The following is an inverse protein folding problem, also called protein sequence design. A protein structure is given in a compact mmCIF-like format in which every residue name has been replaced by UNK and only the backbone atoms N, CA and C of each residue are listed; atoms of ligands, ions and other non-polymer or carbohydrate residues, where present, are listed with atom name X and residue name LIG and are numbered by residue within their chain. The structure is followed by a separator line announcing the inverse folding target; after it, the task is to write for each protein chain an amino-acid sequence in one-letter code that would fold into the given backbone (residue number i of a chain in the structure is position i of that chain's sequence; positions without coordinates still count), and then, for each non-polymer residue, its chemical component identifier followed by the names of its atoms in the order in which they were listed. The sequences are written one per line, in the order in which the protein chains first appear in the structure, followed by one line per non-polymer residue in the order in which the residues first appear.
data_IF_088305816278
#
_entry.id   IF_088305816278
#
_cell.length_a   1.000
_cell.length_b   1.000
_cell.length_c   1.000
_cell.angle_alpha   90.00
_cell.angle_beta   90.00
_cell.angle_gamma   90.00
#
_symmetry.space_group_name_H-M   'P 1'
#
loop_
_entity.id
_entity.type
_entity.pdbx_description
1 polymer ?
#
# COMPACT_ATOMS: atom_id res chain seq x y z
N UNK A 1 -3.86 2.05 -12.33
CA UNK A 1 -5.42 1.02 -11.83
C UNK A 1 -5.02 0.10 -11.93
N UNK A 2 -5.25 -0.96 -10.69
CA UNK A 2 -4.50 -2.45 -10.07
C UNK A 2 -6.40 -2.76 -9.99
N UNK A 3 -6.60 -3.91 -10.19
CA UNK A 3 -7.85 -4.60 -9.81
C UNK A 3 -7.78 -5.90 -8.78
N UNK A 4 -8.55 -6.01 -7.99
CA UNK A 4 -7.96 -6.73 -7.04
C UNK A 4 -9.60 -7.49 -6.68
N UNK A 5 -9.88 -9.05 -7.43
CA UNK A 5 -11.02 -10.04 -7.24
C UNK A 5 -10.41 -10.92 -5.97
N UNK A 6 -11.29 -10.82 -5.07
CA UNK A 6 -11.48 -11.68 -4.00
C UNK A 6 -12.23 -13.46 -4.72
N UNK A 7 -12.00 -14.12 -3.56
CA UNK A 7 -12.73 -15.19 -3.82
C UNK A 7 -14.40 -14.88 -3.18
N UNK A 8 -15.43 -15.17 -4.54
CA UNK A 8 -16.58 -15.63 -3.68
C UNK A 8 -17.20 -13.67 -3.76
N UNK A 9 -16.85 -12.84 -4.34
CA UNK A 9 -17.05 -11.59 -4.04
C UNK A 9 -17.60 -11.38 -5.57
N UNK A 10 -18.54 -10.60 -5.56
CA UNK A 10 -19.33 -9.95 -6.54
C UNK A 10 -18.76 -8.55 -7.27
N UNK A 11 -17.66 -8.08 -6.79
CA UNK A 11 -17.39 -6.77 -7.38
C UNK A 11 -15.65 -6.90 -6.71
N UNK A 12 -14.88 -6.49 -7.95
CA UNK A 12 -13.23 -6.15 -7.55
C UNK A 12 -13.29 -5.23 -6.77
N UNK A 13 -12.11 -5.00 -5.71
CA UNK A 13 -11.48 -3.68 -5.42
C UNK A 13 -10.17 -3.02 -6.01
N UNK A 14 -10.97 -1.87 -6.63
CA UNK A 14 -10.00 -1.02 -7.85
C UNK A 14 -8.98 -0.29 -6.72
N UNK A 15 -7.95 -0.40 -7.20
CA UNK A 15 -6.67 0.54 -6.75
C UNK A 15 -5.91 1.56 -7.68
N UNK A 16 -6.08 2.76 -7.20
CA UNK A 16 -4.86 3.60 -8.03
C UNK A 16 -3.60 3.96 -7.86
N UNK A 17 -2.44 3.21 -7.78
CA UNK A 17 -1.26 3.60 -7.28
C UNK A 17 -0.35 4.81 -8.38
N UNK A 18 0.15 5.13 -7.14
CA UNK A 18 1.02 7.06 -7.51
C UNK A 18 2.28 6.34 -7.68
N UNK A 19 3.15 6.74 -8.78
CA UNK A 19 4.41 6.43 -9.09
C UNK A 19 4.99 7.46 -9.01
N UNK A 20 4.42 9.01 -9.43
CA UNK A 20 4.73 10.14 -8.82
C UNK A 20 5.80 10.17 -7.51
N UNK A 21 4.68 9.80 -6.84
CA UNK A 21 4.56 10.31 -5.42
C UNK A 21 5.60 9.19 -4.75
N UNK A 22 5.40 7.62 -5.04
CA UNK A 22 6.23 7.06 -4.31
C UNK A 22 6.67 5.47 -5.48
N UNK A 23 8.27 6.83 -6.10
CA UNK A 23 8.35 5.46 -7.56
C UNK A 23 8.73 4.09 -6.86
N UNK A 24 9.46 3.83 -6.27
CA UNK A 24 9.85 2.68 -5.83
C UNK A 24 9.15 1.69 -5.12
N UNK A 25 8.42 2.08 -4.46
CA UNK A 25 6.95 1.62 -3.77
C UNK A 25 6.46 0.63 -4.65
N UNK A 26 5.79 1.74 -5.57
CA UNK A 26 4.71 1.59 -6.70
C UNK A 26 5.40 0.96 -8.10
N UNK A 27 6.34 0.77 -8.48
CA UNK A 27 6.83 0.40 -9.22
C UNK A 27 7.75 -0.82 -8.68
N UNK A 28 7.95 -1.63 -7.34
CA UNK A 28 7.97 -2.89 -6.91
C UNK A 28 6.60 -3.87 -6.95
N UNK A 29 5.61 -3.03 -6.36
CA UNK A 29 4.21 -3.48 -6.07
C UNK A 29 3.94 -3.71 -7.54
N UNK A 30 3.86 -3.15 -8.39
CA UNK A 30 3.55 -2.94 -10.01
C UNK A 30 4.11 -4.41 -10.90
N UNK A 31 5.24 -4.68 -10.42
CA UNK A 31 6.11 -5.91 -10.97
C UNK A 31 5.55 -7.14 -10.44
N UNK A 32 5.57 -7.20 -9.00
CA UNK A 32 4.90 -8.27 -7.83
C UNK A 32 3.27 -8.23 -8.63
N UNK A 33 2.49 -7.80 -9.05
CA UNK A 33 1.78 -7.97 -9.61
C UNK A 33 1.69 -8.74 -11.07
N UNK A 34 2.63 -8.31 -11.55
CA UNK A 34 2.68 -8.47 -13.40
C UNK A 34 3.14 -10.00 -13.04
N UNK A 35 4.26 -10.34 -12.47
CA UNK A 35 4.92 -11.25 -11.93
C UNK A 35 3.74 -12.85 -11.01
N UNK A 36 2.82 -11.99 -11.06
CA UNK A 36 1.38 -13.11 -10.54
C UNK A 36 2.14 -12.87 -9.21
N UNK A 37 2.67 -12.23 -7.78
CA UNK A 37 2.49 -13.00 -6.68
C UNK A 37 1.84 -12.92 -5.75
N UNK A 38 1.18 -12.13 -5.78
CA UNK A 38 -0.49 -11.83 -4.84
C UNK A 38 -1.76 -13.02 -5.43
N UNK A 39 -1.34 -13.60 -6.55
CA UNK A 39 -2.31 -14.94 -7.00
C UNK A 39 -2.79 -15.70 -5.53
N UNK A 40 -3.64 -16.39 -4.72
CA UNK A 40 -4.04 -16.99 -3.56
C UNK A 40 -3.78 -16.23 -2.57
N UNK A 41 -3.01 -15.16 -2.10
CA UNK A 41 -3.31 -14.27 -1.03
C UNK A 41 -3.67 -14.63 0.27
N UNK A 42 -3.72 -14.98 1.29
CA UNK A 42 -4.61 -14.83 2.31
C UNK A 42 -4.48 -13.15 3.16
N UNK A 43 -5.91 -13.22 3.13
CA UNK A 43 -5.99 -11.54 3.61
C UNK A 43 -6.40 -11.63 5.58
N UNK A 44 -5.43 -11.11 6.03
CA UNK A 44 -5.60 -11.22 7.62
C UNK A 44 -6.47 -9.66 7.50
N UNK A 45 -7.37 -9.70 8.48
CA UNK A 45 -8.30 -8.35 9.19
C UNK A 45 -8.06 -7.86 10.48
N UNK A 46 -6.91 -7.16 10.73
CA UNK A 46 -6.83 -6.82 12.06
C UNK A 46 -8.05 -5.55 12.58
N UNK A 47 -8.53 -5.81 13.81
CA UNK A 47 -9.88 -5.10 13.86
C UNK A 47 -10.95 -4.44 12.97
N UNK A 48 -11.25 -3.32 12.82
CA UNK A 48 -11.90 -3.23 11.92
C UNK A 48 -11.23 -1.94 10.73
N UNK A 49 -9.95 -1.80 10.90
CA UNK A 49 -9.73 -0.74 10.40
C UNK A 49 -8.53 -1.47 9.41
N UNK A 50 -7.95 -1.95 9.41
CA UNK A 50 -6.74 -2.95 8.71
C UNK A 50 -6.71 -4.17 7.99
N UNK A 51 -6.58 -4.22 6.66
CA UNK A 51 -6.65 -5.34 5.88
C UNK A 51 -5.15 -5.86 5.02
N UNK A 52 -4.60 -6.31 5.27
CA UNK A 52 -3.44 -7.26 5.06
C UNK A 52 -3.26 -7.95 4.44
N UNK A 53 -2.99 -7.83 3.12
CA UNK A 53 -2.18 -8.75 2.26
C UNK A 53 -0.78 -9.74 2.56
N UNK A 54 -0.97 -10.67 2.40
CA UNK A 54 0.68 -11.43 3.26
C UNK A 54 0.43 -12.69 1.46
N UNK A 55 1.50 -12.38 0.60
CA UNK A 55 1.69 -13.12 -0.52
C UNK A 55 1.93 -14.95 0.42
N UNK A 56 1.13 -15.97 0.23
CA UNK A 56 1.77 -17.29 0.49
C UNK A 56 3.56 -17.92 -0.21
N UNK A 57 3.58 -17.19 -1.16
CA UNK A 57 4.99 -17.32 -1.64
C UNK A 57 6.35 -15.75 -0.87
N UNK A 58 6.46 -16.55 0.08
CA UNK A 58 7.32 -15.24 0.61
C UNK A 58 8.72 -15.28 0.10
N UNK A 59 9.17 -14.31 -1.25
CA UNK A 59 10.76 -14.42 -1.70
C UNK A 59 11.70 -13.88 -0.39
N UNK A 60 11.68 -14.81 0.51
CA UNK A 60 12.38 -14.41 1.42
C UNK A 60 13.81 -14.00 0.92
N UNK A 61 14.19 -14.22 -0.11
CA UNK A 61 15.70 -13.93 -0.62
C UNK A 61 14.96 -12.44 -1.49
N UNK A 62 14.29 -11.42 -1.57
CA UNK A 62 14.10 -9.70 -2.01
C UNK A 62 14.41 -9.22 -0.96
N UNK A 63 15.04 -8.26 -1.43
CA UNK A 63 15.62 -6.83 -0.65
C UNK A 63 14.43 -6.20 -0.06
N UNK A 64 14.70 -5.79 1.11
CA UNK A 64 13.90 -4.93 1.90
C UNK A 64 13.45 -3.70 0.71
N UNK A 65 12.61 -2.91 0.70
CA UNK A 65 12.30 -1.46 0.00
C UNK A 65 12.73 -0.59 1.35
N UNK A 66 13.15 0.79 0.89
CA UNK A 66 13.71 1.47 1.68
C UNK A 66 11.95 2.17 2.32
N UNK A 67 11.75 2.38 3.34
CA UNK A 67 10.54 3.61 3.55
C UNK A 67 10.77 4.95 3.08
N UNK A 68 9.63 5.12 2.02
CA UNK A 68 9.38 6.25 0.67
C UNK A 68 8.47 7.20 1.03
N UNK A 69 8.85 8.29 1.42
CA UNK A 69 7.84 9.25 2.03
C UNK A 69 7.86 10.33 1.07
N UNK A 70 7.21 11.08 0.56
CA UNK A 70 7.51 12.33 -0.15
C UNK A 70 6.69 13.36 0.79
N UNK A 71 7.21 14.59 1.54
CA UNK A 71 6.23 15.71 1.53
C UNK A 71 5.49 16.73 0.76
N UNK A 72 4.68 16.68 1.09
CA UNK A 72 3.57 17.91 0.04
C UNK A 72 4.41 18.66 -0.04
N UNK A 73 4.00 19.35 -1.38
CA UNK A 73 4.98 20.50 -2.17
C UNK A 73 6.34 19.98 -2.62
N UNK A 74 7.05 19.67 -1.86
CA UNK A 74 8.51 18.65 -2.22
C UNK A 74 8.34 17.94 -3.98
N UNK A 75 9.74 18.11 -3.96
CA UNK A 75 9.88 17.48 -5.44
C UNK A 75 10.01 15.87 -5.60
N UNK A 76 11.13 15.33 -4.30
CA UNK A 76 11.49 14.18 -4.48
C UNK A 76 10.67 13.27 -3.28
N UNK A 77 10.82 11.90 -3.09
CA UNK A 77 10.76 11.56 -1.98
C UNK A 77 12.14 11.11 -1.24
N UNK A 78 11.32 11.55 0.25
CA UNK A 78 13.07 11.04 0.96
C UNK A 78 12.98 9.75 1.50
N UNK A 79 14.07 8.57 1.69
CA UNK A 79 14.41 7.33 1.24
C UNK A 79 14.39 7.30 3.01
N UNK A 80 13.97 6.08 3.59
CA UNK A 80 14.69 5.60 5.03
C UNK A 80 14.49 6.32 6.17
N UNK A 81 13.64 7.12 6.13
CA UNK A 81 13.36 8.28 7.20
C UNK A 81 11.92 8.84 7.25
N UNK A 82 11.54 8.24 8.28
CA UNK A 82 10.12 8.91 8.51
C UNK A 82 10.07 10.22 8.61
N UNK A 83 8.31 10.28 8.55
CA UNK A 83 8.24 12.18 8.49
C UNK A 83 7.76 12.60 9.78
N UNK A 84 8.47 13.38 10.55
CA UNK A 84 7.85 14.04 11.87
C UNK A 84 6.92 14.86 11.57
N UNK A 85 5.59 14.65 11.84
CA UNK A 85 4.37 15.25 11.50
C UNK A 85 4.71 16.21 12.51
N UNK A 86 4.64 16.39 13.30
CA UNK A 86 4.41 17.60 14.43
C UNK A 86 5.48 18.59 14.15
N UNK A 87 6.40 18.67 13.04
CA UNK A 87 7.27 19.95 12.57
C UNK A 87 6.02 20.47 11.80
N UNK A 88 5.19 20.36 11.67
CA UNK A 88 3.93 21.34 10.15
C UNK A 88 4.22 20.55 9.26
N UNK A 89 5.76 19.61 8.23
CA UNK A 89 5.47 18.48 7.66
C UNK A 89 4.38 17.53 7.45
N UNK A 90 3.41 17.43 6.06
CA UNK A 90 2.69 16.65 5.79
C UNK A 90 3.22 15.57 4.96
N UNK A 91 2.55 14.15 4.60
CA UNK A 91 2.98 13.71 3.60
C UNK A 91 1.98 13.80 2.19
N UNK A 92 2.71 13.78 1.39
CA UNK A 92 2.25 14.09 -0.28
C UNK A 92 0.91 13.14 -0.39
N UNK A 93 0.67 11.95 0.10
CA UNK A 93 -0.20 10.79 0.19
C UNK A 93 -0.24 11.03 1.71
N UNK A 94 -1.37 11.17 2.09
CA UNK A 94 -1.65 10.91 4.04
C UNK A 94 -2.01 9.37 4.25
N UNK A 95 -1.50 8.47 4.82
CA UNK A 95 -2.38 7.56 5.71
C UNK A 95 -3.29 7.30 5.74
N UNK A 96 -3.99 8.76 6.23
CA UNK A 96 -5.84 9.13 7.45
C UNK A 96 -6.62 8.42 5.90
N UNK A 97 -6.42 8.50 4.79
CA UNK A 97 -7.32 8.70 3.88
C UNK A 97 -8.01 6.98 4.02
N UNK A 98 -9.63 7.05 3.91
CA UNK A 98 -9.80 5.67 3.80
C UNK A 98 -9.74 5.12 2.71
N UNK A 99 -9.34 4.10 2.43
CA UNK A 99 -8.67 2.89 1.32
C UNK A 99 -6.92 3.18 0.87
N UNK A 100 -6.51 4.25 1.90
CA UNK A 100 -5.09 4.56 1.42
C UNK A 100 -4.03 2.65 1.70
N UNK A 101 -3.55 2.72 0.46
CA UNK A 101 -2.78 1.38 0.18
C UNK A 101 -1.10 1.84 0.78
N UNK A 102 -0.69 0.99 1.55
CA UNK A 102 0.51 0.99 1.85
C UNK A 102 1.63 -0.13 1.83
N UNK A 103 2.93 0.31 1.99
CA UNK A 103 3.70 -1.45 2.55
C UNK A 103 3.86 -1.75 3.48
N UNK A 104 3.43 -2.92 4.44
CA UNK A 104 3.77 -3.44 6.00
C UNK A 104 5.23 -3.24 6.15
N UNK A 105 5.55 -2.96 7.19
CA UNK A 105 7.13 -2.99 7.97
C UNK A 105 7.20 -3.66 9.20
N UNK A 106 8.01 -4.11 9.43
CA UNK A 106 8.51 -4.64 10.97
C UNK A 106 8.83 -2.72 11.60
N UNK A 107 9.75 -3.46 13.08
CA UNK A 107 9.90 -2.68 14.14
C UNK A 107 10.84 -1.79 13.42
N UNK A 108 11.96 -1.74 12.52
CA UNK A 108 12.48 -1.43 12.08
C UNK A 108 11.63 0.31 10.83
N UNK A 109 11.44 1.38 11.17
CA UNK A 109 10.22 1.88 10.18
C UNK A 109 11.43 2.94 9.30
N UNK A 110 12.41 2.78 8.94
CA UNK A 110 13.26 2.78 8.16
C UNK A 110 12.88 1.99 6.71
N UNK A 111 12.27 0.67 6.98
CA UNK A 111 12.43 -0.28 5.76
C UNK A 111 11.27 -1.09 5.56
N UNK A 112 10.48 -1.19 4.19
CA UNK A 112 9.18 -1.45 3.92
C UNK A 112 9.69 -2.92 3.13
N UNK A 113 8.38 -3.80 3.42
CA UNK A 113 8.04 -5.01 3.06
C UNK A 113 8.58 -5.31 1.78
N UNK A 114 8.91 -6.07 1.09
CA UNK A 114 9.15 -6.12 -0.42
C UNK A 114 7.45 -6.42 -1.38
N UNK A 115 6.76 -6.83 -0.57
CA UNK A 115 5.69 -7.85 -0.87
C UNK A 115 4.45 -7.26 0.15
N UNK A 116 4.93 -7.54 0.98
CA UNK A 116 3.31 -7.14 2.23
C UNK A 116 2.97 -5.74 1.96
N UNK A 117 1.35 -5.78 2.07
CA UNK A 117 0.85 -4.36 1.96
C UNK A 117 -0.46 -4.62 2.47
N UNK A 118 -0.72 -3.53 3.11
CA UNK A 118 -1.99 -3.53 3.36
C UNK A 118 -3.04 -2.18 3.19
N UNK A 119 -4.33 -2.29 3.10
CA UNK A 119 -4.79 -1.05 2.67
C UNK A 119 -5.93 -0.85 3.87
N UNK A 120 -5.75 0.43 4.79
CA UNK A 120 -6.21 1.14 6.05
C UNK A 120 -8.15 1.92 5.40
N UNK A 121 -9.14 1.28 6.21
CA UNK A 121 -10.22 1.59 5.99
C UNK A 121 -10.53 2.18 6.96
N UNK A 122 -9.63 3.19 7.90
CA UNK A 122 -9.65 4.31 8.90
C UNK A 122 -10.66 4.11 9.58
N UNK A 123 -10.77 3.90 10.83
CA UNK A 123 -12.03 3.81 12.13
C UNK A 123 -11.73 5.46 12.31
N UNK A 124 -12.90 6.09 12.03
CA UNK A 124 -13.29 7.07 13.05
C UNK A 124 -13.67 7.32 14.49
N UNK A 125 -13.75 6.26 15.32
CA UNK A 125 -13.78 5.55 16.54
C UNK A 125 -12.39 5.22 17.30
N UNK A 126 -11.68 5.21 16.21
CA UNK A 126 -9.89 5.47 16.72
C UNK A 126 -9.79 6.55 16.46
N UNK A 127 -10.53 7.73 16.73
CA UNK A 127 -10.17 9.19 16.60
C UNK A 127 -10.70 9.42 18.20
N UNK A 128 -10.58 8.53 19.00
CA UNK A 128 -10.69 8.60 20.61
C UNK A 128 -10.03 10.12 20.98
N UNK A 129 -10.59 11.47 21.04
CA UNK A 129 -10.49 12.21 21.81
C UNK A 129 -9.22 13.28 21.54
N UNK A 130 -8.49 13.63 20.67
CA UNK A 130 -7.20 14.50 20.42
C UNK A 130 -6.98 14.68 19.04
N UNK A 131 -8.32 15.61 18.00
CA UNK A 131 -8.01 15.80 16.56
C UNK A 131 -7.60 15.06 15.79
N UNK A 132 -7.87 14.22 15.62
CA UNK A 132 -7.83 13.58 14.06
C UNK A 132 -6.47 12.41 13.28
N UNK A 133 -5.38 13.39 14.38
CA UNK A 133 -3.75 12.63 13.74
C UNK A 133 -3.89 11.39 14.00
N UNK A 134 -4.05 10.22 12.61
CA UNK A 134 -3.30 9.30 13.23
C UNK A 134 -1.50 9.33 13.03
N UNK A 135 -1.34 8.77 14.46
CA UNK A 135 0.01 8.94 14.80
C UNK A 135 1.07 8.60 13.72
N UNK A 136 0.45 7.73 13.22
CA UNK A 136 1.49 6.73 11.92
C UNK A 136 1.31 7.68 10.64
N UNK A 137 1.26 8.70 10.61
CA UNK A 137 0.79 9.53 9.36
C UNK A 137 2.77 9.72 9.38
N UNK A 138 3.44 9.76 8.05
CA UNK A 138 4.20 9.73 7.60
C UNK A 138 5.41 8.62 7.93
N UNK A 139 4.91 7.38 8.96
CA UNK A 139 5.38 6.30 9.33
C UNK A 139 5.46 5.09 8.36
N UNK A 140 5.20 5.20 7.29
CA UNK A 140 4.48 4.18 5.72
C UNK A 140 4.76 4.66 4.28
N UNK A 141 5.41 3.75 3.72
CA UNK A 141 4.86 4.29 2.35
C UNK A 141 3.81 4.00 1.87
N UNK A 142 3.18 5.06 1.84
CA UNK A 142 1.65 4.93 1.28
C UNK A 142 2.32 5.48 -0.19
N UNK A 143 1.34 4.47 -1.26
CA UNK A 143 1.83 4.66 -2.35
C UNK A 143 0.20 4.66 -3.23
N UNK A 144 -0.86 4.81 -3.13
CA UNK A 144 -1.91 4.56 -3.96
C UNK A 144 -3.27 4.36 -2.93
N UNK A 145 -4.23 4.57 -3.48
CA UNK A 145 -5.54 4.11 -2.51
C UNK A 145 -6.99 3.52 -3.73
N UNK A 146 -7.42 3.20 -2.87
CA UNK A 146 -8.73 2.10 -3.00
C UNK A 146 -9.86 3.39 -3.70
N UNK A 147 -10.48 3.43 -4.65
CA UNK A 147 -11.15 3.82 -5.72
C UNK A 147 -12.35 4.03 -5.16
N UNK A 148 -12.80 5.11 -4.77
CA UNK A 148 -14.58 5.70 -4.03
C UNK A 148 -15.38 4.76 -4.86
N UNK A 149 -15.80 4.10 -5.67
CA UNK A 149 -16.18 3.38 -6.08
C UNK A 149 -16.49 1.83 -6.12
N UNK A 150 -15.28 1.36 -5.25
CA UNK A 150 -14.76 0.15 -4.83
C UNK A 150 -14.94 0.28 -3.09
N UNK A 151 -15.41 1.31 -2.66
CA UNK A 151 -15.65 1.37 -1.09
C UNK A 151 -16.83 0.44 -0.54
N UNK A 152 -17.59 -0.26 -1.24
CA UNK A 152 -18.54 -0.97 -0.77
C UNK A 152 -17.83 -2.98 -1.10
N UNK A 153 -17.00 -2.89 -1.84
CA UNK A 153 -16.18 -3.99 -1.96
C UNK A 153 -15.02 -4.31 -0.92
N UNK A 154 -13.94 -3.23 -0.79
CA UNK A 154 -13.59 -2.80 0.60
C UNK A 154 -14.20 -3.06 1.49
N UNK A 155 -15.16 -2.70 2.03
CA UNK A 155 -15.48 -2.97 3.12
C UNK A 155 -16.61 -4.25 3.39
N UNK A 156 -16.82 -5.04 2.38
CA UNK A 156 -17.32 -6.44 2.20
C UNK A 156 -15.56 -7.24 2.45
N UNK A 157 -14.57 -6.84 2.59
CA UNK A 157 -13.47 -7.72 3.07
C UNK A 157 -13.18 -8.19 4.32
N UNK A 158 -13.10 -9.65 4.09
CA UNK A 158 -12.74 -10.41 5.69
C UNK A 158 -11.81 -10.78 5.88
N UNK A 159 -11.72 -11.09 7.17
CA UNK A 159 -10.55 -12.00 7.75
C UNK A 159 -10.64 -13.72 6.99
N UNK A 160 -9.58 -14.02 6.24
CA UNK A 160 -9.49 -15.41 5.76
C UNK A 160 -9.67 -15.04 4.34
N UNK A 161 -10.56 -13.91 3.53
CA UNK A 161 -10.76 -13.39 2.26
C UNK A 161 -9.61 -14.26 1.13
N UNK A 162 -9.51 -14.29 0.13
CA UNK A 162 -8.57 -14.67 -0.56
C UNK A 162 -7.99 -13.56 -2.16
N UNK A 163 -7.27 -13.23 -2.30
CA UNK A 163 -7.30 -13.03 -3.63
C UNK A 163 -6.85 -14.26 -5.04
N UNK A 164 -8.15 -14.17 -5.13
CA UNK A 164 -8.72 -15.13 -6.37
C UNK A 164 -7.56 -14.40 -7.99
N UNK A 165 -7.83 -13.10 -7.99
CA UNK A 165 -6.55 -12.55 -9.30
C UNK A 165 -6.33 -11.26 -8.96
N UNK A 166 -5.49 -10.56 -9.35
CA UNK A 166 -5.08 -8.91 -8.74
C UNK A 166 -3.98 -8.98 -10.38
N UNK A 167 -4.59 -7.66 -10.65
CA UNK A 167 -4.31 -7.51 -12.62
C UNK A 167 -4.13 -6.33 -12.79
N UNK A 168 -3.39 -5.59 -13.34
CA UNK A 168 -2.86 -4.48 -14.17
C UNK A 168 -3.92 -3.97 -14.89
N UNK A 169 -5.04 -3.01 -15.02
CA UNK A 169 -6.12 -2.58 -15.72
C UNK A 169 -5.49 -1.57 -16.55
N UNK A 170 -4.68 -0.46 -16.34
CA UNK A 170 -3.94 0.84 -16.81
C UNK A 170 -2.86 1.35 -15.59
N UNK A 171 -1.68 1.79 -17.04
CA UNK A 171 -0.73 2.45 -16.72
C UNK A 171 0.48 1.41 -16.32
N UNK A 172 0.22 0.11 -16.56
CA UNK A 172 1.60 -0.65 -16.81
C UNK A 172 2.86 -0.60 -17.54
N UNK A 173 2.24 0.12 -18.80
CA UNK A 173 3.35 0.91 -19.93
C UNK A 173 4.34 1.89 -18.83
N UNK A 174 3.61 2.13 -17.91
CA UNK A 174 4.45 3.41 -17.04
C UNK A 174 5.86 2.67 -16.30
N UNK A 175 6.12 1.54 -15.85
CA UNK A 175 6.84 1.06 -15.47
C UNK A 175 7.85 0.71 -16.02
N UNK A 176 9.24 1.00 -15.20
CA UNK A 176 10.62 0.55 -15.77
C UNK A 176 11.30 -0.06 -15.29
N UNK A 177 11.77 -1.37 -15.73
CA UNK A 177 12.52 -2.19 -14.74
C UNK A 177 14.00 -1.76 -15.66
N UNK A 178 14.71 -1.58 -14.54
CA UNK A 178 16.44 -1.25 -14.69
C UNK A 178 16.96 -2.81 -15.53
N UNK A 179 17.50 -2.37 -16.79
CA UNK A 179 18.03 -3.37 -17.30
C UNK A 179 19.57 -4.04 -16.26
N UNK A 180 19.35 -5.08 -16.48
CA UNK A 180 20.82 -5.84 -15.49
C UNK A 180 22.34 -5.64 -15.63
N UNK A 181 22.55 -4.95 -16.91
CA UNK A 181 23.39 -4.14 -17.29
C UNK A 181 24.11 -2.68 -16.48
N UNK A 182 23.10 -2.21 -15.88
CA UNK A 182 22.77 -0.80 -14.97
C UNK A 182 23.65 -1.74 -13.35
N UNK A 183 23.89 -2.57 -12.88
CA UNK A 183 24.36 -3.02 -11.74
C UNK A 183 25.35 -3.44 -11.54
#
# INVERSE_FOLDING_TARGET
VISVNLQGATSPVEIIIDGYSAPLTAGNFLRNVNEGLYRGSSIAVEGKSTVFVRPSGDPASEKPLPLEVRIKDEFLPEYRQALDVTTGDYPALPLSIYGAVAMAHGPDDTLSSPSEFFIYKFDRASMGGLGGMSFEEGQFSVFGYVTEESRDALEAVRDGSRIETIQVLKGGDRLVVPSAEAA
#
